data_IF_551433393152
#
_entry.id   IF_551433393152
#
_cell.length_a   1.000
_cell.length_b   1.000
_cell.length_c   1.000
_cell.angle_alpha   90.00
_cell.angle_beta   90.00
_cell.angle_gamma   90.00
#
_symmetry.space_group_name_H-M   'P 1'
#
loop_
_entity.id
_entity.type
_entity.pdbx_description
1 polymer ?
#
# COMPACT_ATOMS: atom_id res chain seq x y z
N UNK A 1 -27.61 -24.93 2.22
CA UNK A 1 -26.66 -24.48 3.34
C UNK A 1 -25.75 -23.05 2.67
N UNK A 2 -26.35 -21.90 3.47
CA UNK A 2 -26.38 -20.36 2.73
C UNK A 2 -24.29 -20.04 2.63
N UNK A 3 -24.06 -19.78 1.70
CA UNK A 3 -22.72 -19.74 1.46
C UNK A 3 -22.79 -18.27 2.33
N UNK A 4 -22.40 -17.89 3.40
CA UNK A 4 -22.36 -16.71 3.78
C UNK A 4 -21.48 -15.89 3.65
N UNK A 5 -21.24 -15.22 2.27
CA UNK A 5 -20.24 -14.53 2.40
C UNK A 5 -20.88 -13.01 2.58
N UNK A 6 -20.38 -13.00 3.77
CA UNK A 6 -20.59 -11.78 4.62
C UNK A 6 -21.13 -10.46 4.56
N UNK A 7 -21.94 -10.39 3.57
CA UNK A 7 -22.67 -8.55 3.60
C UNK A 7 -22.33 -7.96 4.73
N UNK A 8 -22.30 -8.56 6.09
CA UNK A 8 -22.60 -7.53 7.07
C UNK A 8 -20.92 -7.28 7.81
N UNK A 9 -19.97 -8.45 7.03
CA UNK A 9 -18.52 -7.85 7.09
C UNK A 9 -18.09 -6.43 6.33
N UNK A 10 -18.72 -6.00 5.14
CA UNK A 10 -18.96 -4.99 4.13
C UNK A 10 -18.88 -3.75 5.06
N UNK A 11 -19.53 -3.49 6.36
CA UNK A 11 -19.89 -2.38 7.47
C UNK A 11 -18.58 -2.15 8.13
N UNK A 12 -17.65 -3.28 8.00
CA UNK A 12 -16.49 -2.70 8.80
C UNK A 12 -15.21 -1.67 7.82
N UNK A 13 -15.81 -1.64 6.66
CA UNK A 13 -14.98 -0.77 5.81
C UNK A 13 -15.51 1.13 6.20
N UNK A 14 -16.41 1.52 6.79
CA UNK A 14 -16.85 2.50 6.77
C UNK A 14 -17.34 2.89 8.07
N UNK A 15 -16.58 3.84 8.82
CA UNK A 15 -16.22 3.76 10.41
C UNK A 15 -17.42 5.70 10.11
N UNK A 16 -17.84 5.97 11.36
CA UNK A 16 -18.03 7.14 11.34
C UNK A 16 -17.20 8.21 12.26
N UNK A 17 -16.96 9.08 10.79
CA UNK A 17 -15.67 10.07 11.19
C UNK A 17 -16.43 11.55 11.54
N UNK A 18 -17.40 11.60 12.52
CA UNK A 18 -17.93 12.68 12.76
C UNK A 18 -17.49 13.43 14.11
N UNK A 19 -16.91 12.15 14.68
CA UNK A 19 -15.75 13.19 16.07
C UNK A 19 -14.20 13.08 15.89
N UNK A 20 -14.05 12.60 14.52
CA UNK A 20 -12.14 12.65 14.42
C UNK A 20 -11.98 13.77 13.65
N UNK A 21 -11.15 14.41 15.08
CA UNK A 21 -10.26 15.54 15.32
C UNK A 21 -9.03 15.08 14.95
N UNK A 22 -8.35 15.74 13.74
CA UNK A 22 -7.19 15.64 13.67
C UNK A 22 -6.13 16.58 14.20
N UNK A 23 -5.15 16.70 14.55
CA UNK A 23 -3.62 17.53 14.48
C UNK A 23 -3.40 18.33 13.70
N UNK A 24 -3.63 19.98 13.99
CA UNK A 24 -3.32 21.03 12.92
C UNK A 24 -1.94 20.89 12.20
N UNK A 25 -1.81 21.66 11.01
CA UNK A 25 -0.76 21.35 10.09
C UNK A 25 0.04 22.53 10.58
N UNK A 26 1.14 22.50 10.57
CA UNK A 26 2.51 23.21 10.75
C UNK A 26 2.35 24.37 9.63
N UNK A 27 1.97 23.92 8.61
CA UNK A 27 2.30 24.71 6.99
C UNK A 27 1.09 24.19 6.43
N UNK A 28 0.52 25.12 5.28
CA UNK A 28 -0.95 25.20 4.76
C UNK A 28 -0.19 25.43 3.33
N UNK A 29 0.65 24.29 3.42
CA UNK A 29 1.06 23.08 1.79
C UNK A 29 -0.02 22.35 1.30
N UNK A 30 -0.45 23.11 -0.04
CA UNK A 30 -1.08 22.19 -1.01
C UNK A 30 -0.61 20.73 -0.70
N UNK A 31 -1.51 19.28 -0.66
CA UNK A 31 -1.70 17.98 -0.81
C UNK A 31 -1.85 17.68 -1.83
N UNK A 32 -0.65 16.89 -2.76
CA UNK A 32 -0.63 16.07 -3.65
C UNK A 32 -0.49 14.33 -3.27
N UNK A 33 -2.12 13.99 -3.35
CA UNK A 33 -2.15 13.01 -2.49
C UNK A 33 -1.92 11.61 -4.16
N UNK A 34 -1.23 10.85 -3.93
CA UNK A 34 -0.53 10.07 -4.79
C UNK A 34 -1.17 8.36 -4.91
N UNK A 35 -2.05 8.06 -5.43
CA UNK A 35 -2.30 7.00 -5.23
C UNK A 35 -1.98 5.79 -6.76
N UNK A 36 -1.68 4.62 -6.17
CA UNK A 36 -1.07 3.77 -7.46
C UNK A 36 -1.71 3.99 -8.45
N UNK A 37 -2.98 3.56 -8.83
CA UNK A 37 -4.10 3.93 -9.98
C UNK A 37 -4.49 2.69 -9.86
N UNK A 38 -5.16 2.77 -11.13
CA UNK A 38 -6.49 0.96 -10.89
C UNK A 38 -7.08 1.54 -12.50
N UNK A 39 -7.13 -0.24 -13.72
CA UNK A 39 -8.73 -0.31 -14.11
C UNK A 39 -9.74 -0.16 -13.59
N UNK A 40 -10.00 -0.41 -12.50
CA UNK A 40 -11.09 -0.57 -11.63
C UNK A 40 -11.42 0.64 -10.91
N UNK A 41 -12.99 1.19 -11.98
CA UNK A 41 -13.69 2.00 -11.32
C UNK A 41 -13.98 2.49 -9.92
N UNK A 42 -14.37 1.34 -9.24
CA UNK A 42 -14.75 1.52 -7.59
C UNK A 42 -13.42 1.81 -6.92
N UNK A 43 -11.85 0.64 -7.39
CA UNK A 43 -10.83 1.32 -6.77
C UNK A 43 -10.40 3.17 -6.94
N UNK A 44 -10.69 3.13 -8.09
CA UNK A 44 -10.47 4.39 -8.28
C UNK A 44 -11.56 5.83 -7.36
N UNK A 45 -12.73 5.13 -7.26
CA UNK A 45 -13.64 6.11 -6.72
C UNK A 45 -13.27 5.99 -4.99
N UNK A 46 -12.68 5.34 -4.64
CA UNK A 46 -12.57 4.69 -2.87
C UNK A 46 -11.48 5.77 -2.86
N UNK A 47 -9.82 6.00 -3.69
CA UNK A 47 -9.50 7.00 -3.43
C UNK A 47 -10.04 8.19 -3.50
N UNK A 48 -10.91 8.82 -4.26
CA UNK A 48 -11.71 9.94 -4.86
C UNK A 48 -12.35 10.23 -3.56
N UNK A 49 -12.77 9.18 -2.91
CA UNK A 49 -13.70 9.56 -1.66
C UNK A 49 -12.72 9.94 -0.63
N UNK A 50 -12.12 9.36 -0.47
CA UNK A 50 -10.63 8.76 0.63
C UNK A 50 -10.23 10.48 0.78
N UNK A 51 -9.86 11.05 -0.48
CA UNK A 51 -9.43 12.25 -0.45
C UNK A 51 -10.11 13.44 -0.36
N UNK A 52 -11.42 13.68 -0.50
CA UNK A 52 -12.65 14.44 -0.30
C UNK A 52 -12.77 14.24 1.15
N UNK A 53 -12.97 12.89 2.01
CA UNK A 53 -12.73 12.77 3.35
C UNK A 53 -11.77 13.34 4.08
N UNK A 54 -10.65 13.37 3.44
CA UNK A 54 -9.70 13.88 4.26
C UNK A 54 -9.67 15.52 4.69
N UNK A 55 -10.55 16.26 3.06
CA UNK A 55 -10.13 17.19 2.79
C UNK A 55 -11.57 18.40 3.89
N UNK A 56 -12.42 17.19 3.70
CA UNK A 56 -13.54 17.74 4.20
C UNK A 56 -13.36 17.81 6.15
N UNK A 57 -12.57 17.34 6.72
CA UNK A 57 -11.70 17.47 8.01
C UNK A 57 -10.99 18.37 8.34
N UNK A 58 -9.91 19.14 7.17
CA UNK A 58 -9.39 20.04 7.25
C UNK A 58 -9.13 21.00 6.05
N UNK A 59 -9.94 22.21 5.47
CA UNK A 59 -9.83 22.93 4.15
C UNK A 59 -8.70 24.10 4.32
N UNK A 60 -7.72 23.85 4.98
CA UNK A 60 -6.57 25.07 5.59
C UNK A 60 -6.19 25.09 4.33
N UNK A 61 -5.80 23.84 3.19
CA UNK A 61 -4.84 24.20 2.40
C UNK A 61 -5.97 22.74 1.24
N UNK A 62 -5.27 23.08 0.00
CA UNK A 62 -6.20 22.16 -1.19
C UNK A 62 -5.69 20.58 -0.61
N UNK A 63 -5.94 19.60 -1.48
CA UNK A 63 -5.89 18.47 -1.12
C UNK A 63 -6.30 17.71 -3.06
N UNK A 64 -5.50 17.35 -3.67
CA UNK A 64 -5.42 17.04 -4.79
C UNK A 64 -4.91 15.48 -4.96
N UNK A 65 -6.13 14.56 -5.11
CA UNK A 65 -5.78 13.18 -5.64
C UNK A 65 -5.05 13.26 -6.99
N UNK A 66 -4.17 12.10 -7.25
CA UNK A 66 -3.81 11.58 -8.84
C UNK A 66 -3.17 10.46 -8.72
N UNK A 67 -2.23 9.70 -9.47
CA UNK A 67 -2.62 8.19 -9.57
C UNK A 67 -0.84 8.53 -10.23
N UNK A 68 -0.11 7.79 -9.96
CA UNK A 68 1.16 7.23 -10.74
C UNK A 68 0.85 6.62 -11.60
N UNK A 69 -0.16 5.56 -11.93
CA UNK A 69 -0.30 4.94 -13.58
C UNK A 69 -1.52 4.55 -13.92
N UNK A 70 -2.01 3.90 -14.36
CA UNK A 70 -3.53 3.28 -14.85
C UNK A 70 -4.62 4.16 -15.10
N UNK A 71 -4.88 5.92 -14.46
CA UNK A 71 -6.22 6.31 -14.51
C UNK A 71 -5.95 7.65 -14.10
N UNK A 72 -6.14 8.55 -14.77
CA UNK A 72 -6.03 10.06 -14.44
C UNK A 72 -7.26 10.56 -13.17
N UNK A 73 -6.70 12.19 -12.59
CA UNK A 73 -5.62 12.56 -13.14
C UNK A 73 -4.17 12.25 -12.80
N UNK A 74 -3.04 12.15 -13.45
CA UNK A 74 -1.76 11.71 -12.95
C UNK A 74 -1.21 12.49 -12.24
N UNK A 75 -0.07 12.23 -11.90
CA UNK A 75 0.89 12.93 -10.88
C UNK A 75 1.46 13.78 -11.70
N UNK A 76 1.70 14.41 -13.18
CA UNK A 76 1.85 15.60 -14.07
C UNK A 76 0.64 16.86 -13.70
N UNK A 77 -0.77 15.46 -14.17
CA UNK A 77 -1.73 16.97 -14.32
C UNK A 77 -1.94 17.28 -12.64
N UNK A 78 -1.83 16.69 -11.98
CA UNK A 78 -2.31 17.21 -10.35
C UNK A 78 -1.18 18.25 -10.13
N UNK A 79 0.45 17.78 -10.29
CA UNK A 79 1.05 19.04 -10.08
C UNK A 79 0.99 20.42 -11.26
N UNK A 80 0.44 20.34 -12.26
CA UNK A 80 0.16 21.06 -13.07
C UNK A 80 -1.27 21.95 -12.54
N UNK A 81 -2.18 21.34 -12.09
CA UNK A 81 -3.42 21.78 -11.21
C UNK A 81 -2.76 22.93 -10.21
N UNK A 82 -1.75 22.35 -9.55
CA UNK A 82 -0.95 23.03 -8.40
C UNK A 82 -0.58 24.32 -8.89
N UNK A 83 0.17 24.48 -9.84
CA UNK A 83 0.92 25.65 -10.89
C UNK A 83 0.22 26.91 -10.71
N UNK A 84 -0.94 26.08 -11.39
CA UNK A 84 -2.34 27.24 -12.21
C UNK A 84 -2.88 28.10 -10.98
N UNK A 85 -3.04 27.44 -9.87
CA UNK A 85 -3.30 27.63 -8.50
C UNK A 85 -2.76 28.52 -8.24
N UNK A 86 -1.32 28.81 -8.35
CA UNK A 86 0.03 29.66 -7.89
C UNK A 86 0.68 29.01 -7.00
N UNK A 87 0.40 27.76 -6.86
CA UNK A 87 1.54 27.15 -5.56
C UNK A 87 3.10 27.01 -6.15
N UNK A 88 3.79 26.92 -5.35
CA UNK A 88 5.07 27.08 -5.70
C UNK A 88 5.98 25.91 -4.97
N UNK A 89 5.33 25.17 -3.44
CA UNK A 89 5.86 24.65 -2.73
C UNK A 89 4.41 23.35 -2.48
N UNK A 90 4.95 22.16 -2.76
CA UNK A 90 3.95 20.84 -2.53
C UNK A 90 4.22 20.18 -1.98
N UNK A 91 3.31 19.47 -0.57
CA UNK A 91 3.65 17.89 0.35
C UNK A 91 3.15 16.80 -0.97
N UNK A 92 3.86 15.95 -1.15
CA UNK A 92 3.51 14.88 -1.80
C UNK A 92 3.21 13.55 -0.89
N UNK A 93 2.58 12.93 -0.61
CA UNK A 93 2.11 11.93 0.10
C UNK A 93 1.86 10.95 -0.33
N UNK A 94 2.41 9.50 -0.86
CA UNK A 94 1.97 8.27 -1.41
C UNK A 94 1.15 7.20 -0.67
N UNK A 95 0.32 7.25 -0.90
CA UNK A 95 -1.18 6.37 -0.86
C UNK A 95 -0.86 4.85 -0.40
N UNK A 96 -0.06 4.94 -0.22
CA UNK A 96 0.51 3.36 0.23
C UNK A 96 1.07 2.46 1.22
N UNK A 97 0.66 1.50 1.03
CA UNK A 97 0.48 0.47 2.94
C UNK A 97 2.17 0.76 3.07
N UNK A 98 2.71 0.08 2.35
CA UNK A 98 4.44 -0.50 2.22
C UNK A 98 5.69 0.18 1.22
N UNK A 99 6.40 -0.15 1.37
CA UNK A 99 7.58 0.79 0.36
C UNK A 99 8.08 0.06 -0.32
N UNK A 100 7.54 -0.12 -1.27
CA UNK A 100 7.72 -1.15 -2.50
C UNK A 100 8.63 -0.04 -3.94
N UNK A 101 8.87 -0.43 -5.04
CA UNK A 101 9.17 0.04 -6.30
C UNK A 101 8.74 1.04 -6.34
N UNK A 102 7.30 1.30 -6.78
CA UNK A 102 6.54 2.68 -6.49
C UNK A 102 6.70 3.69 -5.79
N UNK A 103 6.93 3.50 -4.55
CA UNK A 103 7.21 4.78 -3.36
C UNK A 103 8.52 5.00 -3.08
N UNK A 104 9.58 3.85 -3.93
CA UNK A 104 11.20 4.05 -3.47
C UNK A 104 11.52 5.05 -5.39
N UNK A 105 10.88 4.65 -6.11
CA UNK A 105 11.08 4.68 -7.58
C UNK A 105 10.26 5.62 -8.32
N UNK A 106 9.48 4.97 -9.17
CA UNK A 106 8.43 5.62 -9.88
C UNK A 106 7.54 6.62 -9.18
N UNK A 107 7.27 6.78 -8.25
CA UNK A 107 6.54 8.45 -7.73
C UNK A 107 7.67 9.14 -7.75
N UNK A 108 8.94 9.09 -7.08
CA UNK A 108 10.28 10.59 -7.09
C UNK A 108 10.61 10.67 -8.61
N UNK A 109 10.58 9.48 -9.59
CA UNK A 109 10.61 9.81 -11.07
C UNK A 109 9.94 10.80 -11.46
N UNK A 110 8.21 10.47 -11.24
CA UNK A 110 7.60 11.40 -11.63
C UNK A 110 7.77 12.99 -11.09
N UNK A 111 8.16 13.25 -9.77
CA UNK A 111 8.38 14.28 -8.77
C UNK A 111 9.22 14.82 -9.58
N UNK A 112 10.84 14.42 -10.14
CA UNK A 112 11.86 14.71 -10.58
C UNK A 112 11.67 15.01 -11.91
N UNK A 113 10.48 14.64 -12.68
CA UNK A 113 9.98 15.35 -14.41
C UNK A 113 9.80 16.12 -14.07
N UNK A 114 8.69 16.08 -13.35
CA UNK A 114 7.91 17.83 -12.85
C UNK A 114 8.83 18.48 -12.64
N UNK A 115 10.00 18.70 -11.47
CA UNK A 115 11.22 19.30 -11.09
C UNK A 115 11.60 19.81 -12.52
N UNK A 116 11.84 19.16 -13.91
CA UNK A 116 13.14 19.34 -14.79
C UNK A 116 11.85 20.38 -15.58
N UNK A 117 10.36 20.05 -15.10
CA UNK A 117 9.70 21.37 -16.51
C UNK A 117 9.48 22.05 -15.71
N UNK A 118 9.41 22.15 -14.29
CA UNK A 118 9.33 23.81 -13.28
C UNK A 118 10.19 23.69 -11.92
N UNK A 119 11.72 24.05 -12.69
CA UNK A 119 12.32 24.28 -11.76
C UNK A 119 12.44 24.91 -10.80
N UNK A 120 11.37 26.41 -10.50
CA UNK A 120 10.90 26.62 -9.57
C UNK A 120 10.26 25.83 -8.38
N UNK A 121 9.52 24.46 -8.25
CA UNK A 121 8.53 23.95 -7.69
C UNK A 121 9.18 23.33 -6.68
N UNK A 122 9.07 23.50 -5.97
CA UNK A 122 9.68 22.56 -4.43
C UNK A 122 8.69 21.49 -3.82
N UNK A 123 9.47 19.91 -3.96
CA UNK A 123 8.54 19.05 -3.46
C UNK A 123 9.03 18.71 -1.74
N UNK A 124 7.62 18.64 -1.00
CA UNK A 124 8.15 17.58 -0.16
C UNK A 124 7.69 16.57 -0.20
N UNK A 125 8.54 15.24 -0.37
CA UNK A 125 8.34 13.96 -0.61
C UNK A 125 8.14 13.16 0.59
N UNK A 126 7.05 12.80 1.14
CA UNK A 126 6.36 11.72 2.43
C UNK A 126 6.62 10.54 2.49
N UNK A 127 6.52 9.55 3.37
CA UNK A 127 6.92 8.15 3.22
C UNK A 127 5.11 7.98 3.45
N UNK A 128 5.23 6.33 2.46
CA UNK A 128 4.01 5.46 2.96
C UNK A 128 3.57 5.41 4.34
N UNK A 129 2.51 4.80 4.38
CA UNK A 129 1.66 4.55 5.97
C UNK A 129 2.49 3.30 6.48
N UNK A 130 2.89 2.27 6.16
CA UNK A 130 4.16 1.59 7.17
C UNK A 130 3.01 1.10 7.98
N UNK A 131 3.88 0.42 8.94
CA UNK A 131 4.07 -0.84 10.50
C UNK A 131 3.18 0.42 11.41
N UNK A 132 1.87 1.13 11.87
CA UNK A 132 1.99 1.97 13.06
C UNK A 132 1.18 1.57 14.16
N UNK A 133 0.79 2.06 15.16
CA UNK A 133 0.17 1.44 16.13
C UNK A 133 -1.42 1.49 15.91
N UNK A 134 -1.70 2.67 15.49
CA UNK A 134 -2.97 2.98 14.97
C UNK A 134 -3.74 1.64 13.98
N UNK A 135 -2.71 1.04 12.64
CA UNK A 135 -3.45 0.23 11.79
C UNK A 135 -3.02 -1.26 12.80
N UNK A 136 -1.90 -1.16 13.13
CA UNK A 136 -2.21 -2.74 14.43
C UNK A 136 -3.74 -2.45 15.54
N UNK A 137 -3.65 -1.78 15.72
CA UNK A 137 -5.43 -2.17 16.30
C UNK A 137 -7.01 -1.91 16.07
N UNK A 138 -6.59 -1.10 14.86
CA UNK A 138 -7.52 -1.45 13.56
C UNK A 138 -7.44 -2.65 13.20
N UNK A 139 -6.78 -3.65 13.11
CA UNK A 139 -6.68 -4.87 12.71
C UNK A 139 -7.07 -5.72 14.10
N UNK A 140 -6.76 -5.74 14.92
CA UNK A 140 -7.04 -5.99 16.10
C UNK A 140 -8.70 -5.99 16.87
N UNK A 141 -9.26 -4.75 16.30
CA UNK A 141 -10.41 -4.95 16.53
C UNK A 141 -11.38 -5.33 15.53
N UNK A 142 -10.87 -5.70 14.30
CA UNK A 142 -11.71 -6.13 13.64
C UNK A 142 -11.87 -7.39 13.34
N UNK A 143 -10.79 -8.47 14.23
CA UNK A 143 -10.56 -9.57 14.36
C UNK A 143 -11.57 -9.83 15.59
N UNK A 144 -11.37 -9.24 16.72
CA UNK A 144 -12.23 -9.37 17.80
C UNK A 144 -13.47 -8.77 17.49
N UNK A 145 -14.20 -7.92 16.81
CA UNK A 145 -15.55 -8.53 15.86
C UNK A 145 -15.92 -9.23 15.37
N UNK A 146 -14.91 -10.24 14.62
CA UNK A 146 -15.45 -11.54 14.29
C UNK A 146 -15.69 -12.74 15.26
N UNK A 147 -15.30 -12.35 16.66
CA UNK A 147 -15.96 -13.63 17.76
C UNK A 147 -17.30 -13.44 18.01
N UNK A 148 -17.86 -12.08 17.72
CA UNK A 148 -19.04 -12.06 18.32
C UNK A 148 -19.88 -12.97 16.97
N UNK A 149 -21.54 -13.46 17.78
CA UNK A 149 -22.24 -14.81 17.22
C UNK A 149 -22.81 -14.46 15.88
N UNK A 150 -22.61 -13.06 15.46
CA UNK A 150 -23.11 -12.40 14.14
C UNK A 150 -22.04 -12.86 12.75
N UNK A 151 -20.80 -13.14 13.45
CA UNK A 151 -19.97 -13.24 12.40
C UNK A 151 -18.97 -14.87 12.70
N UNK A 152 -19.40 -15.43 13.88
CA UNK A 152 -18.88 -17.07 14.27
C UNK A 152 -20.06 -17.48 14.95
N UNK A 153 -20.90 -18.14 14.24
CA UNK A 153 -22.52 -18.23 14.79
C UNK A 153 -22.06 -20.01 15.33
N UNK A 154 -21.03 -20.61 14.75
CA UNK A 154 -20.55 -21.61 14.95
C UNK A 154 -19.87 -21.59 16.62
N UNK A 155 -19.55 -20.59 16.84
CA UNK A 155 -18.88 -20.32 17.83
C UNK A 155 -17.00 -20.81 18.20
N UNK A 156 -16.60 -20.85 16.76
CA UNK A 156 -15.53 -21.48 16.65
C UNK A 156 -14.27 -20.84 17.55
N UNK A 157 -13.24 -21.55 18.20
CA UNK A 157 -12.41 -20.93 19.49
C UNK A 157 -11.58 -19.70 18.70
N UNK A 158 -10.45 -19.22 18.73
CA UNK A 158 -9.51 -18.47 18.07
C UNK A 158 -8.57 -19.80 17.98
N UNK A 159 -8.45 -20.96 19.26
CA UNK A 159 -7.18 -21.87 19.00
C UNK A 159 -7.98 -22.78 17.76
N UNK A 160 -8.94 -22.97 17.22
CA UNK A 160 -9.33 -23.67 16.20
C UNK A 160 -9.17 -22.88 15.01
N UNK A 161 -8.39 -21.91 14.73
CA UNK A 161 -8.57 -20.80 13.68
C UNK A 161 -7.37 -20.30 13.25
N UNK A 162 -6.88 -20.22 12.26
CA UNK A 162 -6.05 -19.83 11.45
C UNK A 162 -6.43 -18.79 10.92
N UNK A 163 -5.40 -17.75 10.98
CA UNK A 163 -5.20 -16.04 10.49
C UNK A 163 -4.37 -16.53 8.96
N UNK A 164 -5.33 -16.19 7.47
CA UNK A 164 -4.46 -15.90 6.60
C UNK A 164 -4.59 -14.57 6.06
N UNK A 165 -2.91 -14.21 6.11
CA UNK A 165 -2.57 -12.53 5.82
C UNK A 165 -2.28 -12.79 4.68
N UNK A 166 -3.16 -11.58 3.44
CA UNK A 166 -2.99 -11.73 2.56
C UNK A 166 -2.31 -10.21 2.15
N UNK A 167 -0.91 -10.26 1.60
CA UNK A 167 -0.30 -9.03 0.66
C UNK A 167 -0.41 -8.94 -0.78
N UNK A 168 0.08 -7.69 -1.14
CA UNK A 168 -0.71 -8.17 -2.84
C UNK A 168 1.08 -8.24 -3.02
N UNK A 169 1.90 -9.05 -2.85
CA UNK A 169 3.37 -9.42 -3.17
C UNK A 169 4.05 -7.73 -4.01
N UNK A 170 5.24 -7.81 -4.02
CA UNK A 170 6.00 -7.41 -4.55
C UNK A 170 7.26 -7.90 -4.76
N UNK A 171 8.01 -7.31 -5.82
CA UNK A 171 9.68 -7.96 -6.21
C UNK A 171 10.47 -7.42 -5.55
N UNK A 172 9.78 -6.52 -4.50
CA UNK A 172 11.36 -5.68 -3.01
C UNK A 172 10.61 -6.36 -2.08
N UNK A 173 11.49 -7.16 -1.64
CA UNK A 173 11.84 -7.98 -0.78
C UNK A 173 11.47 -7.13 0.63
N UNK A 174 12.34 -6.29 0.40
CA UNK A 174 11.99 -5.39 2.01
C UNK A 174 10.52 -5.30 2.39
N UNK A 175 9.32 -4.53 0.98
CA UNK A 175 8.38 -4.23 1.21
C UNK A 175 7.63 -6.20 1.35
N UNK A 176 7.51 -7.05 1.04
CA UNK A 176 7.70 -8.48 1.58
C UNK A 176 7.59 -8.40 2.73
N UNK A 177 9.00 -8.69 3.32
CA UNK A 177 9.48 -8.75 4.78
C UNK A 177 8.45 -7.93 6.11
N UNK A 178 7.90 -6.39 5.32
CA UNK A 178 7.03 -5.93 6.11
C UNK A 178 5.82 -6.52 6.49
N UNK A 179 5.56 -7.12 5.26
CA UNK A 179 4.05 -8.08 4.97
C UNK A 179 3.98 -9.06 6.30
N UNK A 180 5.46 -9.95 6.14
CA UNK A 180 5.24 -10.96 7.40
C UNK A 180 5.76 -9.97 8.67
N UNK A 181 6.55 -9.12 8.79
CA UNK A 181 6.94 -8.47 10.51
C UNK A 181 5.05 -8.05 10.53
N UNK A 182 4.44 -7.53 9.77
CA UNK A 182 2.72 -7.05 10.30
C UNK A 182 1.78 -7.93 11.05
N UNK A 183 2.14 -9.12 9.71
CA UNK A 183 1.06 -10.35 10.48
C UNK A 183 1.53 -11.16 11.90
N UNK A 184 3.12 -11.35 11.52
CA UNK A 184 3.51 -11.53 13.06
C UNK A 184 2.71 -10.59 14.26
N UNK A 185 2.96 -9.81 14.27
CA UNK A 185 2.69 -8.83 15.18
C UNK A 185 1.18 -8.65 15.83
N UNK A 186 0.57 -8.75 14.77
CA UNK A 186 -1.30 -8.81 14.70
C UNK A 186 -1.20 -10.15 15.30
N UNK A 187 -0.19 -11.33 15.15
CA UNK A 187 -1.00 -12.96 15.62
C UNK A 187 -0.23 -12.64 17.15
N UNK A 188 0.77 -11.89 17.54
CA UNK A 188 1.21 -11.82 18.49
C UNK A 188 0.49 -11.43 19.62
N UNK A 189 0.13 -12.79 20.56
CA UNK A 189 -0.95 -12.75 22.11
C UNK A 189 -2.30 -12.85 21.36
N UNK A 190 -2.58 -12.64 19.98
CA UNK A 190 -4.00 -12.81 19.44
C UNK A 190 -5.12 -14.00 20.09
N UNK A 191 -4.66 -14.98 20.50
CA UNK A 191 -5.08 -16.52 20.62
C UNK A 191 -5.43 -17.34 19.93
N UNK A 192 -5.17 -16.64 18.39
CA UNK A 192 -5.44 -17.48 16.73
C UNK A 192 -4.18 -19.05 16.91
N UNK A 193 -4.22 -19.77 16.62
CA UNK A 193 -3.73 -20.91 16.54
C UNK A 193 -2.66 -20.41 15.68
N UNK A 194 -2.65 -19.80 14.27
CA UNK A 194 -1.26 -19.16 13.71
C UNK A 194 -1.77 -18.38 12.98
N UNK A 195 -0.33 -17.66 12.30
CA UNK A 195 -0.68 -16.68 10.96
C UNK A 195 -0.18 -17.38 9.66
N UNK A 196 -0.98 -17.55 8.93
CA UNK A 196 -0.41 -18.37 7.16
C UNK A 196 -0.24 -16.45 6.87
N UNK A 197 1.52 -16.34 5.74
CA UNK A 197 0.87 -15.18 5.05
C UNK A 197 1.66 -15.57 3.79
N UNK A 198 0.66 -14.76 2.71
CA UNK A 198 0.60 -15.05 1.64
C UNK A 198 0.28 -14.22 0.60
N UNK A 199 0.28 -14.11 -0.48
CA UNK A 199 0.41 -13.17 -1.75
C UNK A 199 -0.53 -13.01 -2.60
N UNK A 200 -1.17 -12.21 -3.53
CA UNK A 200 -2.28 -12.26 -4.56
C UNK A 200 -1.58 -12.40 -5.69
N UNK A 201 -0.31 -11.53 -5.99
CA UNK A 201 0.61 -11.22 -6.69
C UNK A 201 2.02 -11.42 -6.67
N UNK A 202 2.83 -11.60 -7.84
CA UNK A 202 4.11 -10.98 -7.88
C UNK A 202 5.33 -12.08 -7.35
N UNK A 203 5.11 -12.43 -6.19
CA UNK A 203 5.58 -13.40 -5.14
C UNK A 203 5.03 -14.47 -4.46
N UNK A 204 5.72 -15.42 -3.96
CA UNK A 204 4.95 -16.39 -3.10
C UNK A 204 5.36 -16.81 -1.88
N UNK A 205 4.56 -17.25 -1.06
CA UNK A 205 4.05 -18.00 -1.53
C UNK A 205 2.60 -17.31 -2.08
N UNK A 206 1.84 -17.82 -3.11
CA UNK A 206 0.60 -17.36 -3.77
C UNK A 206 -0.65 -17.70 -2.33
N UNK A 207 -1.65 -17.18 -2.69
CA UNK A 207 -3.03 -17.19 -1.70
C UNK A 207 -3.61 -18.82 -1.73
N UNK A 208 -3.68 -19.19 -2.99
CA UNK A 208 -4.00 -21.06 -3.15
C UNK A 208 -3.25 -21.73 -2.47
N UNK A 209 -1.50 -21.35 -2.60
CA UNK A 209 -0.44 -22.36 -1.62
C UNK A 209 -0.78 -21.72 0.23
N UNK A 210 -1.19 -20.55 0.20
CA UNK A 210 -1.40 -19.89 1.71
C UNK A 210 -2.86 -20.73 1.73
N UNK A 211 -3.84 -20.92 1.33
CA UNK A 211 -4.90 -22.09 2.02
C UNK A 211 -4.26 -23.68 1.90
N UNK A 212 -3.31 -24.34 1.03
CA UNK A 212 -2.79 -25.14 1.81
C UNK A 212 -1.98 -25.47 2.64
N UNK A 213 -1.63 -24.34 3.27
CA UNK A 213 -0.70 -23.98 4.27
C UNK A 213 -1.65 -24.00 5.63
N UNK A 214 -2.37 -23.32 5.26
CA UNK A 214 -3.30 -23.13 6.61
C UNK A 214 -3.90 -24.44 7.20
N UNK A 215 -4.36 -24.82 5.97
CA UNK A 215 -5.11 -26.35 5.85
C UNK A 215 -4.59 -27.70 6.70
N UNK A 216 -2.97 -27.47 6.87
CA UNK A 216 -2.06 -28.63 7.35
C UNK A 216 -2.14 -28.45 9.37
N UNK A 217 -2.89 -26.86 9.92
CA UNK A 217 -2.93 -26.76 10.83
C UNK A 217 -4.33 -27.49 11.38
N UNK A 218 -5.20 -27.77 10.72
CA UNK A 218 -6.34 -28.72 10.40
C UNK A 218 -7.01 -27.88 11.28
N UNK A 219 -7.29 -26.85 11.16
CA UNK A 219 -8.09 -25.33 11.68
C UNK A 219 -9.88 -26.03 11.14
N UNK A 220 -10.81 -25.62 11.76
CA UNK A 220 -12.23 -25.30 12.18
C UNK A 220 -12.55 -24.34 11.11
N UNK A 221 -11.81 -22.94 11.48
CA UNK A 221 -12.07 -21.98 10.61
C UNK A 221 -10.86 -20.99 10.10
N UNK A 222 -10.71 -20.91 9.03
CA UNK A 222 -9.95 -19.68 8.16
C UNK A 222 -10.09 -18.17 8.52
N UNK A 223 -9.78 -17.44 8.80
CA UNK A 223 -10.14 -15.42 8.71
C UNK A 223 -9.03 -15.03 7.87
N UNK A 224 -9.34 -14.93 6.22
CA UNK A 224 -8.70 -14.39 4.90
C UNK A 224 -8.76 -12.58 5.42
N UNK A 225 -7.32 -12.25 5.86
CA UNK A 225 -7.46 -10.41 5.89
C UNK A 225 -6.54 -9.63 4.60
N UNK A 226 -7.01 -9.33 4.02
CA UNK A 226 -6.65 -8.70 2.78
C UNK A 226 -6.20 -7.76 3.15
N UNK A 227 -4.46 -7.09 3.41
CA UNK A 227 -4.18 -6.20 3.19
C UNK A 227 -4.12 -4.79 2.53
N UNK A 228 -5.37 -4.12 1.71
CA UNK A 228 -5.06 -3.59 1.06
C UNK A 228 -5.96 -2.18 1.35
N UNK A 229 -5.22 -1.05 0.87
CA UNK A 229 -6.50 0.28 1.83
C UNK A 229 -7.84 0.11 0.87
N UNK A 230 -8.02 -0.46 -0.40
CA UNK A 230 -9.04 0.18 -1.29
C UNK A 230 -9.62 -1.52 -1.93
N UNK A 231 -10.53 -1.14 -2.39
CA UNK A 231 -11.04 -2.26 -3.24
C UNK A 231 -10.43 -2.09 -4.69
N UNK A 232 -10.75 -3.34 -5.44
CA UNK A 232 -10.15 -3.22 -6.85
C UNK A 232 -9.96 -4.67 -7.59
N UNK A 233 -9.54 -5.00 -8.66
CA UNK A 233 -9.17 -6.33 -9.32
C UNK A 233 -8.72 -7.44 -8.60
N UNK A 234 -7.99 -6.96 -7.26
CA UNK A 234 -7.24 -7.97 -6.96
C UNK A 234 -7.69 -8.16 -5.77
N UNK A 235 -8.19 -7.38 -4.33
CA UNK A 235 -9.08 -7.52 -3.54
C UNK A 235 -10.17 -8.24 -4.39
N UNK A 236 -11.27 -8.33 -5.14
CA UNK A 236 -12.50 -9.05 -5.46
C UNK A 236 -11.82 -10.47 -6.07
N UNK A 237 -10.31 -10.43 -6.75
CA UNK A 237 -9.73 -11.73 -6.99
C UNK A 237 -9.89 -12.71 -5.59
N UNK A 238 -9.46 -11.99 -4.31
CA UNK A 238 -8.97 -12.59 -3.02
C UNK A 238 -10.95 -13.15 -2.49
N UNK A 239 -11.39 -12.39 -2.88
CA UNK A 239 -13.14 -12.93 -2.26
C UNK A 239 -13.78 -14.35 -3.11
N UNK A 240 -12.93 -14.04 -4.45
CA UNK A 240 -13.00 -15.17 -5.23
C UNK A 240 -12.95 -16.30 -5.37
N UNK A 241 -11.52 -16.46 -4.60
CA UNK A 241 -10.73 -17.38 -4.13
C UNK A 241 -11.39 -18.50 -2.85
N UNK A 242 -11.38 -16.95 -2.05
CA UNK A 242 -11.96 -17.64 -0.87
C UNK A 242 -13.05 -18.47 -0.95
N UNK A 243 -14.50 -17.84 -2.02
CA UNK A 243 -15.74 -18.39 -1.90
C UNK A 243 -15.63 -19.75 -2.56
N UNK A 244 -14.21 -19.94 -3.86
CA UNK A 244 -14.10 -21.36 -4.28
C UNK A 244 -13.60 -22.50 -3.38
N UNK A 245 -12.36 -21.95 -2.26
CA UNK A 245 -12.15 -22.47 -0.90
C UNK A 245 -12.79 -23.26 0.23
N UNK A 246 -14.31 -22.28 0.04
CA UNK A 246 -15.26 -22.40 0.83
C UNK A 246 -15.85 -23.65 0.46
N UNK A 247 -16.23 -23.46 -1.26
CA UNK A 247 -16.69 -24.84 -2.13
C UNK A 247 -16.39 -26.03 -1.63
N UNK A 248 -14.76 -26.08 -2.23
CA UNK A 248 -14.13 -27.09 -1.95
C UNK A 248 -14.12 -27.99 -0.98
N UNK A 249 -14.26 -27.32 0.32
CA UNK A 249 -13.98 -27.75 1.54
C UNK A 249 -14.60 -27.12 2.50
N UNK A 250 -16.11 -27.60 2.56
CA UNK A 250 -17.43 -27.30 3.40
C UNK A 250 -16.97 -27.14 4.73
N UNK A 251 -16.22 -28.29 5.54
CA UNK A 251 -16.04 -28.36 6.67
C UNK A 251 -15.39 -27.59 7.42
N UNK A 252 -14.62 -26.77 6.69
CA UNK A 252 -13.76 -25.45 7.27
C UNK A 252 -14.83 -24.18 7.03
N UNK A 253 -14.84 -23.62 8.05
CA UNK A 253 -15.64 -21.86 7.58
C UNK A 253 -14.47 -21.24 7.28
N UNK A 254 -14.68 -20.50 6.21
CA UNK A 254 -13.59 -19.18 5.79
C UNK A 254 -14.15 -17.92 5.63
N UNK A 255 -13.75 -16.88 6.34
CA UNK A 255 -14.27 -15.69 6.50
C UNK A 255 -13.65 -14.81 5.82
N UNK A 256 -13.65 -13.93 4.95
CA UNK A 256 -12.83 -12.85 4.34
C UNK A 256 -13.19 -11.48 4.94
N UNK A 257 -12.39 -10.76 5.35
CA UNK A 257 -12.39 -9.41 6.34
C UNK A 257 -12.32 -8.46 4.67
N UNK A 258 -12.93 -7.88 5.23
CA UNK A 258 -13.10 -6.35 3.89
C UNK A 258 -11.29 -5.50 3.68
N UNK A 259 -10.99 -5.08 2.80
CA UNK A 259 -9.94 -4.16 2.29
C UNK A 259 -10.55 -3.22 3.80
N UNK A 260 -8.99 -2.18 3.99
CA UNK A 260 -9.48 -1.02 5.53
C UNK A 260 -10.46 -0.09 4.97
N UNK A 261 -10.56 0.55 3.83
CA UNK A 261 -11.44 1.31 3.24
C UNK A 261 -11.26 2.67 3.92
N UNK A 262 -12.00 3.61 4.46
CA UNK A 262 -12.52 4.84 4.59
C UNK A 262 -12.36 4.49 6.69
N UNK A 263 -11.38 4.69 6.96
CA UNK A 263 -11.01 3.99 8.73
C UNK A 263 -10.58 5.88 8.93
N UNK A 264 -11.13 5.58 10.56
CA UNK A 264 -10.69 7.31 10.92
C UNK A 264 -8.85 6.81 11.91
N UNK A 265 -8.82 5.64 12.04
CA UNK A 265 -6.62 5.44 11.95
C UNK A 265 -5.81 5.74 11.03
N UNK A 266 -6.54 5.22 9.71
CA UNK A 266 -6.22 5.81 8.15
C UNK A 266 -5.64 7.07 7.98
N UNK A 267 -6.86 8.01 8.29
CA UNK A 267 -7.29 9.13 8.32
C UNK A 267 -5.80 10.11 9.32
N UNK A 268 -5.50 9.38 10.54
CA UNK A 268 -5.33 10.12 11.78
C UNK A 268 -3.47 9.38 11.31
N UNK A 269 -3.16 8.12 10.82
CA UNK A 269 -1.94 8.44 9.88
C UNK A 269 -1.35 8.92 8.77
N UNK A 270 -2.28 9.55 7.98
CA UNK A 270 -1.97 10.08 7.10
C UNK A 270 -1.68 12.02 7.37
N UNK A 271 -2.22 11.89 8.21
CA UNK A 271 -2.24 13.51 8.98
C UNK A 271 -0.88 13.22 9.83
N UNK A 272 -0.12 12.56 10.42
CA UNK A 272 1.36 12.07 10.99
C UNK A 272 1.45 12.57 9.67
N UNK A 273 1.64 11.71 8.81
CA UNK A 273 2.46 11.72 7.56
C UNK A 273 2.74 12.86 6.86
N UNK A 274 1.33 13.27 7.33
CA UNK A 274 1.55 15.22 6.65
C UNK A 274 2.52 15.87 7.02
N UNK A 275 2.50 16.02 8.50
CA UNK A 275 3.27 17.06 9.11
C UNK A 275 4.27 16.19 9.48
N UNK A 276 5.17 15.34 9.22
CA UNK A 276 6.32 14.49 9.10
C UNK A 276 6.70 15.44 8.12
N UNK A 277 5.96 15.34 7.20
CA UNK A 277 6.61 15.51 5.67
C UNK A 277 6.89 17.42 5.81
N UNK A 278 5.81 18.29 6.57
CA UNK A 278 6.15 19.30 6.23
C UNK A 278 6.90 20.07 7.00
N UNK A 279 7.37 19.00 8.19
CA UNK A 279 8.49 19.49 8.99
C UNK A 279 9.80 18.96 8.84
N UNK A 280 9.98 18.24 7.68
CA UNK A 280 10.74 17.95 7.22
C UNK A 280 12.06 16.27 8.06
N UNK A 281 10.63 15.68 8.45
CA UNK A 281 10.98 14.76 9.53
C UNK A 281 10.84 13.65 8.74
N UNK A 282 10.71 13.59 7.86
CA UNK A 282 10.85 12.22 6.93
C UNK A 282 11.43 11.04 7.39
N UNK A 283 11.34 9.87 7.76
CA UNK A 283 11.95 8.34 7.91
C UNK A 283 11.75 7.56 7.33
N UNK A 284 12.10 7.31 5.97
CA UNK A 284 12.21 6.26 5.21
C UNK A 284 13.13 5.32 5.51
N UNK A 285 13.33 4.37 5.22
CA UNK A 285 14.61 3.46 5.09
C UNK A 285 15.33 3.24 3.78
N UNK A 286 16.11 4.57 3.67
CA UNK A 286 16.32 4.66 2.02
C UNK A 286 17.88 4.04 2.10
N UNK A 287 18.76 3.86 2.98
CA UNK A 287 20.01 3.42 3.42
C UNK A 287 19.75 1.60 2.36
N UNK A 288 19.13 1.16 2.76
CA UNK A 288 18.77 0.04 2.31
C UNK A 288 18.18 -0.47 0.81
N UNK A 289 17.79 0.65 0.73
CA UNK A 289 16.94 0.65 -0.94
C UNK A 289 17.87 0.54 -1.87
N UNK A 290 17.87 -1.14 -2.20
CA UNK A 290 19.18 -1.45 -3.75
C UNK A 290 18.65 -0.28 -4.63
N UNK A 291 17.53 0.31 -5.29
CA UNK A 291 17.13 1.46 -6.00
C UNK A 291 17.44 2.72 -5.66
N UNK A 292 17.90 3.16 -4.83
CA UNK A 292 19.06 4.02 -3.88
C UNK A 292 20.52 4.04 -4.76
N UNK A 293 20.79 2.45 -3.85
CA UNK A 293 22.58 2.21 -4.28
C UNK A 293 22.47 1.95 -5.61
N UNK A 294 21.93 1.52 -6.45
CA UNK A 294 22.05 1.29 -7.93
C UNK A 294 22.36 3.02 -8.22
N UNK A 295 20.90 3.72 -8.33
CA UNK A 295 21.65 5.04 -8.83
C UNK A 295 22.05 5.86 -7.93
N UNK A 296 22.60 5.22 -6.75
CA UNK A 296 24.14 6.15 -6.16
C UNK A 296 25.71 5.37 -7.44
N UNK A 297 25.72 4.14 -6.89
CA UNK A 297 26.96 3.51 -7.60
C UNK A 297 27.15 3.77 -9.24
N UNK A 298 25.72 4.51 -9.90
CA UNK A 298 25.84 4.90 -11.35
C UNK A 298 26.58 6.29 -11.59
N UNK A 299 26.44 6.99 -10.51
CA UNK A 299 27.29 8.44 -10.49
C UNK A 299 28.48 8.07 -9.96
N UNK A 300 29.08 7.04 -9.39
CA UNK A 300 30.12 7.00 -8.69
C UNK A 300 31.31 6.64 -10.09
N UNK A 301 30.57 6.40 -11.38
CA UNK A 301 31.69 5.77 -12.21
C UNK A 301 31.82 7.05 -13.31
N UNK A 302 31.33 8.05 -13.27
CA UNK A 302 31.26 9.08 -14.06
C UNK A 302 31.96 10.36 -13.10
N UNK A 303 32.62 9.98 -12.16
CA UNK A 303 33.76 11.07 -11.31
C UNK A 303 35.20 10.30 -11.51
N UNK A 304 36.13 10.77 -12.75
CA UNK A 304 37.10 11.25 -12.81
C UNK A 304 37.76 10.26 -14.02
N UNK A 305 37.29 10.93 -15.12
CA UNK A 305 39.00 11.40 -16.16
C UNK A 305 38.23 12.86 -16.86
N UNK A 306 39.41 13.37 -16.68
CA UNK A 306 39.79 14.60 -17.51
C UNK A 306 40.43 13.75 -19.25
N UNK A 307 39.29 13.24 -19.80
CA UNK A 307 39.89 13.29 -21.49
C UNK A 307 39.06 14.05 -22.61
N UNK A 308 39.22 14.91 -23.17
CA UNK A 308 38.28 15.26 -24.55
C UNK A 308 38.45 14.21 -25.78
N UNK A 309 37.30 13.49 -25.64
CA UNK A 309 36.71 13.72 -26.95
C UNK A 309 35.07 13.39 -27.02
N UNK A 310 34.67 14.56 -28.04
CA UNK A 310 33.38 14.57 -28.09
C UNK A 310 32.21 13.25 -29.45
N UNK A 311 32.09 12.89 -28.56
CA UNK A 311 31.27 11.54 -29.15
C UNK A 311 29.59 12.36 -28.43
N UNK A 312 29.20 11.98 -29.77
CA UNK A 312 27.60 13.09 -29.59
C UNK A 312 27.03 11.42 -29.11
N UNK A 313 26.49 11.77 -27.77
CA UNK A 313 25.42 10.56 -27.52
C UNK A 313 24.19 10.62 -28.12
N UNK A 314 23.47 10.58 -28.55
CA UNK A 314 22.10 10.30 -28.89
C UNK A 314 21.28 9.69 -28.04
N UNK A 315 20.58 10.47 -26.86
CA UNK A 315 19.61 10.43 -25.98
C UNK A 315 17.93 9.60 -26.11
N UNK A 316 18.30 9.31 -27.28
CA UNK A 316 16.66 9.12 -28.04
C UNK A 316 16.22 7.66 -27.22
N UNK A 317 16.89 7.01 -26.44
CA UNK A 317 16.22 5.71 -26.03
C UNK A 317 15.85 5.66 -24.59
N UNK A 318 14.25 5.79 -24.63
CA UNK A 318 13.78 5.89 -23.02
C UNK A 318 14.78 4.87 -22.08
N UNK A 319 15.07 4.84 -20.80
CA UNK A 319 15.26 4.43 -19.88
C UNK A 319 14.79 2.86 -19.98
N UNK A 320 15.84 1.99 -20.10
CA UNK A 320 15.30 0.24 -20.48
C UNK A 320 14.48 0.00 -19.16
N UNK A 321 13.32 -0.42 -19.24
CA UNK A 321 12.75 -0.73 -17.55
C UNK A 321 13.73 -1.71 -17.54
N UNK A 322 14.36 -1.93 -16.32
CA UNK A 322 15.02 -3.13 -15.86
C UNK A 322 13.92 -4.75 -15.47
N UNK A 323 12.75 -4.57 -15.71
CA UNK A 323 12.00 -4.84 -15.37
C UNK A 323 10.93 -6.34 -16.75
N UNK A 324 11.43 -5.39 -17.49
CA UNK A 324 11.16 -5.88 -18.99
C UNK A 324 11.18 -7.07 -19.00
N UNK A 325 11.99 -7.86 -18.72
CA UNK A 325 12.78 -9.04 -18.51
C UNK A 325 12.51 -9.79 -16.89
N UNK A 326 11.45 -10.26 -16.49
CA UNK A 326 11.12 -10.90 -15.14
C UNK A 326 12.13 -11.70 -14.41
N UNK A 327 12.15 -12.83 -15.84
CA UNK A 327 13.27 -14.09 -15.31
C UNK A 327 14.79 -13.66 -15.34
N UNK A 328 15.20 -13.07 -15.87
CA UNK A 328 16.47 -12.39 -15.50
C UNK A 328 16.48 -11.23 -14.37
N UNK A 329 15.70 -10.01 -14.13
CA UNK A 329 15.16 -9.75 -13.31
C UNK A 329 15.49 -10.17 -11.49
N UNK A 330 15.21 -11.64 -11.64
CA UNK A 330 14.76 -12.51 -10.38
C UNK A 330 16.26 -13.28 -10.36
N UNK A 331 17.09 -13.67 -11.48
CA UNK A 331 18.67 -14.11 -11.53
C UNK A 331 19.39 -12.87 -10.76
N UNK A 332 19.22 -11.74 -11.08
CA UNK A 332 20.23 -10.36 -10.79
C UNK A 332 19.83 -10.24 -9.26
N UNK A 333 18.59 -10.60 -8.59
CA UNK A 333 18.13 -10.13 -7.35
C UNK A 333 18.82 -10.95 -6.79
N UNK A 334 19.34 -12.54 -6.70
CA UNK A 334 19.91 -13.66 -5.62
C UNK A 334 21.62 -13.10 -5.95
N UNK A 335 22.22 -12.34 -7.21
CA UNK A 335 23.41 -12.11 -7.45
C UNK A 335 24.29 -11.13 -6.86
N UNK A 336 23.20 -10.10 -6.12
CA UNK A 336 23.85 -9.37 -5.13
C UNK A 336 23.82 -9.69 -4.18
N UNK A 337 25.72 -9.64 -3.74
CA UNK A 337 26.39 -9.75 -2.00
C UNK A 337 25.70 -8.91 -1.36
#
# INVERSE_FOLDING_TARGET
>A
MQIIVNSNLANLKYANLQNLQLPPLPMKRPLLMIGHGTRDAQGKQALLDFASAYQALDNSRPVLPCFLELTAPTIQEGVEECIKNGYSELSALPILLFAARHNKFDVTNELDRARLKYPQLKFHYGRHFGITPALIELWRDRLASLDKPEYNPQQISRQDTVLLFVGRGSSDPDANGDVFKLARIIWEGSGYSTVETCFIGITHPRLEEGFQRARLYQPKRIIVLPYFLFTGALVKKIFNIAVQQQEQYPDISIATLPEIGLQPELLTVLREREIETQLGEVKMNCEICKFRRAAVSDNHEHGHSHDHHHHHHDSSHPPVDPYADIDNYHQRIWQVP
#
